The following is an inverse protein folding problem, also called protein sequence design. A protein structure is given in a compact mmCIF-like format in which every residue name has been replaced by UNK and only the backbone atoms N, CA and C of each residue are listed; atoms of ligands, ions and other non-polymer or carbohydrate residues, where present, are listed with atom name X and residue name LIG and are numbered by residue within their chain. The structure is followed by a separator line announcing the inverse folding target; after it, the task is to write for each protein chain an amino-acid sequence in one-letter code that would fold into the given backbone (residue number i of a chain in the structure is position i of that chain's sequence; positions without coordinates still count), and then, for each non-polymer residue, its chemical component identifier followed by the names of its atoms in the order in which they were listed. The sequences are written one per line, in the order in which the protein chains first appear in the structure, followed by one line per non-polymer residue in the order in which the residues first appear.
data_IF_007013154507
#
_entry.id   IF_007013154507
#
_cell.length_a   1.000
_cell.length_b   1.000
_cell.length_c   1.000
_cell.angle_alpha   90.00
_cell.angle_beta   90.00
_cell.angle_gamma   90.00
#
_symmetry.space_group_name_H-M   'P 1'
#
loop_
_entity.id
_entity.type
_entity.pdbx_description
1 polymer ?
#
# COMPACT_ATOMS: atom_id res chain seq x y z
N UNK A 1 12.77 -32.64 -35.27
CA UNK A 1 12.99 -32.89 -34.30
C UNK A 1 13.14 -32.17 -33.13
N UNK A 2 14.43 -31.50 -33.55
CA UNK A 2 15.01 -30.06 -31.98
C UNK A 2 13.60 -29.17 -32.02
N UNK A 3 13.56 -29.19 -33.22
CA UNK A 3 12.46 -27.26 -33.39
C UNK A 3 11.25 -27.80 -32.03
N UNK A 4 10.48 -28.80 -31.70
CA UNK A 4 9.42 -29.18 -30.90
C UNK A 4 9.45 -28.35 -30.30
N UNK A 5 10.53 -28.34 -29.15
CA UNK A 5 11.22 -28.06 -27.59
C UNK A 5 10.88 -26.87 -27.70
N UNK A 6 11.51 -25.63 -28.69
CA UNK A 6 11.50 -24.48 -28.68
C UNK A 6 9.71 -23.96 -28.38
N UNK A 7 8.82 -24.66 -29.14
CA UNK A 7 7.70 -23.60 -29.53
C UNK A 7 6.98 -23.66 -27.69
N UNK A 8 7.33 -24.82 -27.02
CA UNK A 8 6.80 -24.79 -26.14
C UNK A 8 7.18 -24.16 -25.13
N UNK A 9 8.10 -23.35 -25.02
CA UNK A 9 9.03 -21.83 -23.99
C UNK A 9 8.16 -20.98 -24.55
N UNK A 10 8.21 -20.95 -25.52
CA UNK A 10 7.87 -19.66 -26.18
C UNK A 10 5.92 -19.05 -25.55
N UNK A 11 5.33 -20.21 -25.23
CA UNK A 11 3.88 -20.21 -24.74
C UNK A 11 4.08 -19.99 -23.12
N UNK A 12 5.00 -20.38 -22.39
CA UNK A 12 4.78 -20.46 -21.31
C UNK A 12 5.37 -18.62 -21.19
N UNK A 13 6.15 -17.93 -21.35
CA UNK A 13 6.31 -16.93 -21.42
C UNK A 13 5.27 -15.53 -21.39
N UNK A 14 4.19 -16.33 -22.51
CA UNK A 14 2.90 -15.00 -22.77
C UNK A 14 1.81 -14.97 -21.30
N UNK A 15 2.01 -16.12 -20.44
CA UNK A 15 0.94 -16.09 -19.45
C UNK A 15 1.32 -15.11 -18.18
N UNK A 16 2.43 -15.21 -18.36
CA UNK A 16 2.87 -14.25 -17.10
C UNK A 16 2.75 -12.70 -16.93
N UNK A 17 2.73 -12.18 -18.22
CA UNK A 17 2.38 -10.72 -18.34
C UNK A 17 1.18 -10.00 -17.89
N UNK A 18 0.33 -10.77 -17.22
CA UNK A 18 -0.89 -9.95 -16.63
C UNK A 18 -0.93 -9.28 -15.54
N UNK A 19 -0.26 -9.81 -14.68
CA UNK A 19 -0.50 -8.99 -13.21
C UNK A 19 0.91 -8.91 -12.56
N UNK A 20 2.07 -7.64 -12.67
CA UNK A 20 2.43 -7.27 -12.22
C UNK A 20 2.30 -6.14 -11.27
N UNK A 21 3.22 -6.57 -10.29
CA UNK A 21 3.49 -6.00 -8.86
C UNK A 21 3.88 -4.13 -9.01
N UNK A 22 3.06 -3.46 -8.56
CA UNK A 22 3.22 -1.98 -8.35
C UNK A 22 4.02 -1.82 -7.21
N UNK A 23 4.66 -0.94 -7.32
CA UNK A 23 5.46 0.03 -6.41
C UNK A 23 4.82 1.50 -5.91
N UNK A 24 4.35 1.20 -4.36
CA UNK A 24 3.60 2.19 -3.94
C UNK A 24 4.46 3.16 -2.95
N UNK A 25 4.25 4.18 -2.46
CA UNK A 25 4.72 4.80 -1.67
C UNK A 25 3.62 5.80 -0.78
N UNK A 26 3.82 6.33 0.79
CA UNK A 26 3.25 6.79 1.24
C UNK A 26 2.82 6.89 2.59
N UNK A 27 2.04 7.10 3.12
CA UNK A 27 2.11 7.14 4.90
C UNK A 27 0.88 6.10 5.08
N UNK A 28 1.24 5.38 6.07
CA UNK A 28 0.54 4.00 6.74
C UNK A 28 0.07 4.29 7.49
N UNK A 29 -1.21 3.78 8.12
CA UNK A 29 -1.72 4.17 9.24
C UNK A 29 -2.48 2.93 10.10
N UNK A 30 -2.23 2.49 11.12
CA UNK A 30 -3.54 1.46 11.38
C UNK A 30 -4.15 1.94 12.74
N UNK A 31 -5.16 2.04 12.38
CA UNK A 31 -5.59 2.26 13.64
C UNK A 31 -7.30 1.68 13.64
N UNK A 32 -7.59 0.88 14.39
CA UNK A 32 -8.63 0.50 15.19
C UNK A 32 -8.78 -0.94 14.36
N UNK A 33 -7.58 -2.06 13.65
CA UNK A 33 -7.51 -2.72 13.16
C UNK A 33 -7.67 -2.38 11.55
N UNK A 34 -7.80 -1.10 10.98
CA UNK A 34 -8.12 -0.83 9.70
C UNK A 34 -6.76 -0.09 9.42
N UNK A 35 -5.86 -0.62 8.43
CA UNK A 35 -4.71 -0.11 7.93
C UNK A 35 -5.03 0.64 6.31
N UNK A 36 -4.46 1.71 6.20
CA UNK A 36 -4.80 3.07 5.34
C UNK A 36 -3.43 3.26 4.66
N UNK A 37 -3.45 3.78 3.90
CA UNK A 37 -2.19 4.32 3.16
C UNK A 37 -2.35 5.57 1.89
N UNK A 38 -2.02 6.50 2.35
CA UNK A 38 -2.27 7.64 1.99
C UNK A 38 -0.94 7.89 0.91
N UNK A 39 -1.18 7.33 -0.41
CA UNK A 39 0.22 7.56 -1.19
C UNK A 39 0.29 9.24 -1.48
N UNK A 40 1.72 9.34 -1.34
CA UNK A 40 2.81 10.62 -1.61
C UNK A 40 2.20 11.27 -2.64
N UNK A 41 1.73 10.94 -3.79
CA UNK A 41 1.61 11.59 -5.09
C UNK A 41 -0.05 11.73 -4.99
N UNK A 42 -0.95 11.18 -4.16
CA UNK A 42 -2.26 11.62 -4.03
C UNK A 42 -2.72 11.75 -2.35
N UNK A 43 -2.38 12.53 -1.91
CA UNK A 43 -2.64 12.59 -0.68
C UNK A 43 -4.19 12.43 0.01
N UNK A 44 -5.02 12.90 -0.88
CA UNK A 44 -6.81 12.83 -0.73
C UNK A 44 -7.14 11.00 -0.98
N UNK A 45 -6.15 9.99 -1.78
CA UNK A 45 -6.86 8.89 -1.68
C UNK A 45 -6.36 8.15 -0.09
N UNK A 46 -7.65 7.56 0.11
CA UNK A 46 -7.16 6.91 1.24
C UNK A 46 -7.33 5.12 0.43
N UNK A 47 -6.42 4.08 0.48
CA UNK A 47 -5.90 3.11 -0.02
C UNK A 47 -6.29 2.34 1.50
N UNK A 48 -7.05 1.31 1.29
CA UNK A 48 -7.32 0.14 2.47
C UNK A 48 -6.07 -1.03 2.22
N UNK A 49 -5.75 -1.15 3.29
CA UNK A 49 -4.25 -2.27 3.69
C UNK A 49 -4.75 -3.69 4.31
N UNK A 50 -5.57 -4.57 3.90
CA UNK A 50 -5.85 -5.65 4.72
C UNK A 50 -4.70 -6.69 4.63
N UNK A 51 -3.61 -6.05 5.65
CA UNK A 51 -2.75 -6.65 5.65
C UNK A 51 -1.88 -7.10 7.43
N UNK A 52 -2.60 -8.14 7.65
CA UNK A 52 -2.08 -7.99 9.08
C UNK A 52 -0.74 -8.15 9.67
N UNK A 53 0.03 -8.73 8.82
CA UNK A 53 1.40 -8.54 8.96
C UNK A 53 2.42 -7.22 8.51
N UNK A 54 1.83 -6.53 8.29
CA UNK A 54 2.37 -4.84 8.29
C UNK A 54 1.42 -4.47 9.23
N UNK A 55 0.17 -4.25 9.79
CA UNK A 55 -0.42 -4.02 10.56
C UNK A 55 0.47 -3.91 12.37
N UNK A 56 0.65 -5.37 12.00
CA UNK A 56 1.74 -5.83 13.76
C UNK A 56 2.81 -5.27 13.56
N UNK A 57 3.59 -4.74 12.61
CA UNK A 57 4.61 -3.95 12.57
C UNK A 57 4.69 -2.83 12.58
N UNK A 58 3.26 -2.42 12.26
CA UNK A 58 3.34 -0.63 12.42
C UNK A 58 3.32 -0.66 14.05
N UNK A 59 2.28 -1.20 14.33
CA UNK A 59 2.01 -1.60 15.72
C UNK A 59 3.44 -1.49 16.95
N UNK A 60 4.17 -2.14 16.30
CA UNK A 60 5.53 -2.47 17.08
C UNK A 60 6.42 -1.35 17.03
N UNK A 61 6.49 -0.32 15.76
CA UNK A 61 7.01 0.56 15.83
C UNK A 61 6.64 1.94 16.07
N UNK A 62 4.75 2.49 15.67
CA UNK A 62 4.35 3.68 15.83
C UNK A 62 4.53 3.67 17.37
N UNK A 63 5.07 5.22 17.45
CA UNK A 63 4.60 5.77 18.52
C UNK A 63 3.03 6.16 18.79
N UNK A 64 1.81 6.16 19.52
CA UNK A 64 1.04 6.84 19.30
C UNK A 64 0.00 5.93 17.64
N UNK A 65 -0.26 6.84 17.19
CA UNK A 65 -1.15 6.48 15.95
C UNK A 65 -0.73 7.20 15.21
N UNK A 66 0.86 7.84 15.14
CA UNK A 66 1.67 8.25 13.73
C UNK A 66 1.40 7.31 12.85
N UNK A 67 1.45 8.50 11.19
CA UNK A 67 1.55 7.45 10.52
C UNK A 67 2.89 7.14 9.75
N UNK A 68 3.11 6.57 9.34
CA UNK A 68 5.01 5.75 9.24
C UNK A 68 4.26 5.90 7.61
N UNK A 69 5.77 6.09 7.54
CA UNK A 69 6.22 6.19 6.10
C UNK A 69 6.17 4.47 5.35
N UNK A 70 5.91 4.39 4.20
CA UNK A 70 5.99 2.84 3.53
C UNK A 70 6.58 3.01 2.15
N UNK A 71 6.89 1.74 1.99
CA UNK A 71 7.37 1.58 0.57
C UNK A 71 6.75 0.42 0.11
N UNK A 72 5.72 -0.15 -0.50
CA UNK A 72 5.30 -1.27 -0.24
C UNK A 72 5.06 -1.55 -2.09
N UNK A 73 5.37 -3.04 -1.88
CA UNK A 73 4.96 -3.88 -3.80
C UNK A 73 4.05 -4.49 -3.37
N UNK A 74 2.90 -4.83 -4.59
CA UNK A 74 1.83 -5.24 -4.67
C UNK A 74 0.58 -5.22 -5.42
N UNK A 75 -0.25 -4.84 -5.37
CA UNK A 75 -1.58 -4.90 -6.68
C UNK A 75 -2.74 -4.48 -6.14
N UNK A 76 -2.58 -2.87 -6.91
CA UNK A 76 -4.09 -2.03 -6.47
C UNK A 76 -5.39 -3.02 -6.97
N UNK A 77 -6.14 -2.36 -6.38
CA UNK A 77 -7.51 -3.34 -6.75
C UNK A 77 -8.26 -1.84 -6.07
N UNK A 78 -10.22 -2.26 -6.70
CA UNK A 78 -10.83 -1.50 -6.00
C UNK A 78 -11.87 -2.53 -6.47
N UNK A 79 -12.96 -2.11 -5.46
CA UNK A 79 -13.79 -2.99 -5.48
C UNK A 79 -15.49 -1.76 -5.44
N UNK A 80 -16.44 -1.69 -6.40
CA UNK A 80 -17.42 -1.00 -6.29
C UNK A 80 -18.56 -1.00 -5.14
N UNK A 81 -19.28 0.05 -5.09
CA UNK A 81 -20.14 0.05 -3.46
C UNK A 81 -21.63 0.98 -4.19
N UNK A 82 -22.55 0.44 -4.27
CA UNK A 82 -23.94 0.76 -4.93
C UNK A 82 -23.94 2.07 -4.04
N UNK A 83 -23.35 2.39 -3.21
CA UNK A 83 -23.58 3.75 -2.37
C UNK A 83 -22.93 4.34 -1.74
N UNK A 84 -21.70 3.72 -1.67
CA UNK A 84 -20.95 4.85 -1.40
C UNK A 84 -19.41 5.02 -2.81
N UNK A 85 -19.65 4.47 -3.59
CA UNK A 85 -18.53 4.61 -4.59
C UNK A 85 -17.34 4.11 -4.80
N UNK A 86 -16.10 3.85 -5.19
CA UNK A 86 -15.20 2.74 -5.33
C UNK A 86 -14.56 2.92 -3.93
N UNK A 87 -14.03 1.93 -3.25
CA UNK A 87 -12.91 1.20 -2.64
C UNK A 87 -11.74 0.93 -3.38
N UNK A 88 -10.38 1.35 -2.40
CA UNK A 88 -9.58 0.87 -3.18
C UNK A 88 -8.94 0.28 -2.16
N UNK A 89 -7.97 -1.03 -2.47
CA UNK A 89 -7.13 -1.52 -1.79
C UNK A 89 -5.97 -1.85 -2.51
N UNK A 90 -4.97 -1.93 -1.63
CA UNK A 90 -3.85 -2.73 -2.06
C UNK A 90 -2.96 -3.94 -1.53
N UNK A 91 -3.18 -5.08 -2.10
CA UNK A 91 -2.74 -5.84 -1.63
C UNK A 91 -1.15 -6.24 -1.67
N UNK A 92 -0.55 -6.17 -0.19
CA UNK A 92 0.99 -6.63 -0.21
C UNK A 92 1.46 -7.21 -0.82
N UNK A 93 2.12 -7.49 -1.34
CA UNK A 93 3.30 -8.29 -1.31
C UNK A 93 4.49 -8.40 -1.10
N UNK A 94 5.23 -7.24 -0.70
CA UNK A 94 6.45 -7.34 -0.45
C UNK A 94 6.89 -5.78 0.30
N UNK A 95 7.15 -5.71 1.81
CA UNK A 95 7.27 -4.92 2.52
C UNK A 95 8.55 -4.11 1.77
N UNK A 96 8.93 -2.96 1.15
CA UNK A 96 10.20 -2.53 0.81
C UNK A 96 10.99 -1.32 2.07
N UNK A 97 9.98 -0.91 3.18
CA UNK A 97 10.16 0.22 3.68
C UNK A 97 9.31 0.57 4.55
N UNK A 98 9.66 0.52 6.02
CA UNK A 98 8.53 1.18 6.97
C UNK A 98 9.15 1.52 8.03
N UNK A 99 8.81 2.88 8.11
CA UNK A 99 9.86 3.46 9.38
C UNK A 99 8.83 4.76 9.60
N UNK A 100 10.01 5.93 10.36
CA UNK A 100 9.54 7.13 10.93
C UNK A 100 9.66 8.13 9.29
N UNK A 101 8.70 9.06 9.24
CA UNK A 101 8.85 10.16 8.20
C UNK A 101 10.04 10.88 7.92
N UNK A 102 10.70 11.02 6.64
CA UNK A 102 12.06 11.84 6.52
C UNK A 102 11.58 13.28 6.50
N UNK A 103 12.55 14.09 7.20
CA UNK A 103 11.99 15.37 6.53
C UNK A 103 11.64 15.79 5.59
N UNK A 104 10.52 16.80 4.41
CA UNK A 104 10.18 16.77 3.18
C UNK A 104 9.62 15.53 2.42
N UNK A 105 9.34 14.56 3.37
CA UNK A 105 9.24 13.52 2.78
C UNK A 105 7.29 12.97 2.50
N UNK A 106 7.24 12.97 1.34
CA UNK A 106 5.18 12.55 1.22
C UNK A 106 4.33 14.39 1.91
N UNK A 107 5.16 15.13 1.33
CA UNK A 107 4.93 16.57 1.64
C UNK A 107 3.18 17.04 1.45
N UNK A 108 2.48 15.87 0.53
CA UNK A 108 1.44 16.41 0.16
C UNK A 108 0.49 15.98 1.34
N UNK A 109 1.27 14.87 2.00
CA UNK A 109 0.27 14.23 3.49
C UNK A 109 0.01 14.79 4.36
N UNK A 110 -0.60 15.64 5.23
CA UNK A 110 -0.28 16.67 6.56
C UNK A 110 -0.62 15.77 7.05
N UNK A 111 0.34 15.99 7.83
CA UNK A 111 0.70 15.96 9.54
C UNK A 111 -1.05 15.79 10.66
N UNK A 112 -1.39 14.61 10.54
CA UNK A 112 -2.99 14.90 11.49
C UNK A 112 -3.13 14.87 12.62
N UNK A 113 -1.90 14.37 13.33
CA UNK A 113 -1.50 14.63 14.79
C UNK A 113 -1.79 15.16 15.63
N UNK A 114 -1.28 16.70 15.70
CA UNK A 114 -1.84 17.93 15.43
C UNK A 114 -2.89 18.84 16.12
N UNK A 115 -3.64 18.99 15.17
CA UNK A 115 -4.82 19.54 15.05
C UNK A 115 -5.94 18.88 15.37
N UNK A 116 -5.60 17.12 15.13
CA UNK A 116 -6.77 16.70 15.52
C UNK A 116 -6.64 16.00 17.12
N UNK A 117 -5.64 16.28 17.89
CA UNK A 117 -5.68 16.23 19.29
C UNK A 117 -6.52 17.11 19.78
N UNK A 118 -7.67 15.98 20.67
CA UNK A 118 -8.34 16.69 21.49
C UNK A 118 -8.05 17.66 22.58
N UNK A 119 -8.74 18.90 22.21
CA UNK A 119 -7.76 19.45 23.47
C UNK A 119 -8.10 19.24 25.14
N UNK A 120 -7.26 19.27 25.88
CA UNK A 120 -7.22 19.07 27.62
C UNK A 120 -8.58 20.16 28.24
#
# INVERSE_FOLDING_TARGET
MRIRTQLVLVLGTVLIGCHRPTEVRGMYLNYAGKGTLFPCDNSRLAIQVPDSALAARYDSLAVGHEPLFVRLRGIKGHAGSPKGGPTYYFLVHQVLELRGRASGECPGVAQPVAPLLPKP
#
